data_IF_586999796336
#
_entry.id   IF_586999796336
#
_cell.length_a   1.000
_cell.length_b   1.000
_cell.length_c   1.000
_cell.angle_alpha   90.00
_cell.angle_beta   90.00
_cell.angle_gamma   90.00
#
_symmetry.space_group_name_H-M   'P 1'
#
loop_
_entity.id
_entity.type
_entity.pdbx_description
1 polymer ?
#
# COMPACT_ATOMS: atom_id res chain seq x y z
N UNK A 1 18.39 -12.19 46.80
CA UNK A 1 17.72 -11.35 46.75
C UNK A 1 17.66 -10.20 46.27
N UNK A 2 19.16 -9.52 46.23
CA UNK A 2 19.18 -8.29 45.27
C UNK A 2 19.03 -8.61 43.83
N UNK A 3 19.44 -9.87 43.19
CA UNK A 3 19.18 -10.23 41.81
C UNK A 3 17.83 -10.95 41.65
N UNK A 4 17.12 -11.07 42.77
CA UNK A 4 15.76 -11.57 42.42
C UNK A 4 14.40 -10.34 42.65
N UNK A 5 15.05 -8.83 43.51
CA UNK A 5 14.45 -7.81 43.19
C UNK A 5 14.73 -6.68 41.95
N UNK A 6 15.65 -7.47 41.39
CA UNK A 6 16.61 -6.59 40.24
C UNK A 6 14.97 -7.34 39.18
N UNK A 7 15.45 -8.48 39.10
CA UNK A 7 14.39 -9.22 37.99
C UNK A 7 12.84 -8.55 37.64
N UNK A 8 12.29 -7.88 39.46
CA UNK A 8 11.00 -7.96 39.62
C UNK A 8 11.13 -6.30 39.15
N UNK A 9 11.92 -5.73 38.91
CA UNK A 9 12.03 -4.37 38.83
C UNK A 9 12.26 -4.23 37.33
N UNK A 10 12.89 -5.18 36.54
CA UNK A 10 13.14 -5.40 35.36
C UNK A 10 11.91 -5.81 34.29
N UNK A 11 11.24 -6.02 35.31
CA UNK A 11 9.62 -6.83 34.44
C UNK A 11 8.76 -5.98 34.88
N UNK A 12 8.71 -5.32 35.79
CA UNK A 12 7.53 -3.84 36.44
C UNK A 12 7.78 -2.91 35.23
N UNK A 13 9.47 -2.41 34.90
CA UNK A 13 9.96 -1.29 33.46
C UNK A 13 9.21 -1.58 32.41
N UNK A 14 9.60 -3.41 32.24
CA UNK A 14 9.45 -3.51 30.81
C UNK A 14 7.76 -3.37 30.71
N UNK A 15 6.95 -3.56 31.43
CA UNK A 15 5.38 -3.40 31.19
C UNK A 15 4.95 -1.97 30.98
N UNK A 16 5.63 -0.75 30.90
CA UNK A 16 5.60 0.72 30.41
C UNK A 16 5.80 0.73 29.05
N UNK A 17 6.18 -0.45 28.83
CA UNK A 17 6.78 -0.30 27.28
C UNK A 17 5.47 0.12 26.41
N UNK A 18 5.35 1.06 25.76
CA UNK A 18 4.29 0.85 24.90
C UNK A 18 3.82 -0.50 23.85
N UNK A 19 2.51 -1.43 23.87
CA UNK A 19 2.00 -2.33 23.68
C UNK A 19 0.92 -1.87 22.30
N UNK A 20 1.48 -2.71 21.02
CA UNK A 20 0.34 -2.96 20.43
C UNK A 20 -0.10 -1.62 19.77
N UNK A 21 -0.13 -0.87 18.81
CA UNK A 21 -0.18 0.13 18.56
C UNK A 21 -1.67 0.04 17.52
N UNK A 22 -2.98 0.49 17.61
CA UNK A 22 -3.86 0.48 16.83
C UNK A 22 -3.73 0.77 15.68
N UNK A 23 -3.69 0.42 14.16
CA UNK A 23 -3.58 0.81 13.23
C UNK A 23 -5.05 1.73 12.65
N UNK A 24 -4.86 2.92 12.74
CA UNK A 24 -5.80 4.35 12.25
C UNK A 24 -5.47 4.14 10.92
N UNK A 25 -6.79 4.54 10.03
CA UNK A 25 -6.97 5.33 8.88
C UNK A 25 -7.53 6.62 9.16
N UNK A 26 -6.63 7.73 7.99
CA UNK A 26 -7.78 8.97 7.78
C UNK A 26 -8.60 8.99 7.07
N UNK A 27 -10.06 9.46 7.09
CA UNK A 27 -10.69 9.58 6.28
C UNK A 27 -10.77 11.35 5.88
N UNK A 28 -9.86 12.14 6.07
CA UNK A 28 -9.66 13.30 5.93
C UNK A 28 -9.94 13.85 4.05
N UNK A 29 -10.74 14.61 4.28
CA UNK A 29 -10.76 14.92 2.78
C UNK A 29 -9.52 15.61 2.03
N UNK A 30 -8.89 16.01 2.87
CA UNK A 30 -7.46 16.59 2.67
C UNK A 30 -6.66 15.69 2.24
N UNK A 31 -6.33 14.58 2.99
CA UNK A 31 -5.41 13.44 2.51
C UNK A 31 -5.35 13.08 1.39
N UNK A 32 -4.63 13.33 0.58
CA UNK A 32 -4.25 13.24 -0.98
C UNK A 32 -3.14 12.06 -1.30
N UNK A 33 -3.66 11.55 -2.33
CA UNK A 33 -2.34 10.71 -3.06
C UNK A 33 -1.76 11.37 -4.13
N UNK A 34 -0.42 10.71 -4.59
CA UNK A 34 0.47 11.46 -5.00
C UNK A 34 0.52 10.19 -6.55
N UNK A 35 0.51 10.36 -7.38
CA UNK A 35 0.88 9.48 -8.75
C UNK A 35 2.30 10.07 -9.37
N UNK A 36 2.71 9.17 -9.69
CA UNK A 36 4.18 9.14 -9.97
C UNK A 36 4.05 9.92 -11.74
N UNK A 37 3.14 9.62 -12.00
CA UNK A 37 2.80 9.66 -13.99
C UNK A 37 1.34 10.06 -13.42
N UNK A 38 0.82 11.01 -14.11
CA UNK A 38 -0.74 11.50 -14.61
C UNK A 38 -0.97 10.66 -15.96
N UNK A 39 0.38 10.62 -16.56
CA UNK A 39 0.24 9.33 -18.13
C UNK A 39 0.85 9.00 -18.47
N UNK A 40 0.82 7.69 -19.08
CA UNK A 40 2.13 6.31 -19.53
C UNK A 40 1.63 6.49 -21.05
N UNK A 41 2.77 6.63 -21.81
CA UNK A 41 2.90 6.32 -23.22
C UNK A 41 3.81 4.84 -23.64
N UNK A 42 3.04 4.36 -24.63
CA UNK A 42 3.27 3.10 -25.44
C UNK A 42 3.64 3.62 -26.55
N UNK A 43 4.90 3.43 -27.41
CA UNK A 43 5.29 3.76 -28.62
C UNK A 43 4.50 2.71 -29.54
N UNK A 44 4.95 1.51 -29.20
CA UNK A 44 4.12 0.46 -30.56
C UNK A 44 3.47 -1.06 -29.35
N UNK A 45 2.18 -0.94 -29.22
CA UNK A 45 1.54 -2.18 -28.56
C UNK A 45 1.32 -3.80 -29.79
N UNK A 46 1.63 -4.56 -29.73
CA UNK A 46 0.89 -5.78 -29.76
C UNK A 46 -0.05 -6.66 -29.23
N UNK A 47 -0.77 -7.17 -29.94
CA UNK A 47 -1.89 -7.69 -29.01
C UNK A 47 -1.11 -9.28 -29.15
N UNK A 48 -0.88 -10.18 -30.22
CA UNK A 48 -0.36 -11.33 -30.17
C UNK A 48 0.82 -11.83 -29.75
N UNK A 49 1.51 -10.69 -29.61
CA UNK A 49 2.76 -11.12 -28.85
C UNK A 49 3.16 -9.89 -28.10
N UNK A 50 3.22 -10.62 -26.85
CA UNK A 50 3.50 -9.41 -25.98
C UNK A 50 4.00 -8.32 -25.45
N UNK A 51 4.15 -7.45 -25.39
CA UNK A 51 4.69 -5.79 -25.06
C UNK A 51 5.16 -5.40 -24.15
N UNK A 52 6.01 -4.22 -24.12
CA UNK A 52 6.81 -3.67 -23.22
C UNK A 52 5.38 -3.62 -21.54
N UNK A 53 6.24 -3.63 -20.93
CA UNK A 53 5.38 -3.10 -19.22
C UNK A 53 5.91 -1.94 -19.05
N UNK A 54 4.99 -0.93 -18.91
CA UNK A 54 5.30 0.39 -17.52
C UNK A 54 5.08 -0.14 -16.62
N UNK A 55 5.91 0.46 -15.33
CA UNK A 55 4.71 1.12 -14.30
C UNK A 55 4.85 2.35 -13.90
N UNK A 56 3.87 2.47 -12.85
CA UNK A 56 3.54 4.06 -11.96
C UNK A 56 3.16 3.71 -10.43
N UNK A 57 3.15 4.58 -9.55
CA UNK A 57 3.24 4.34 -8.62
C UNK A 57 2.49 5.60 -8.12
N UNK A 58 1.43 5.22 -7.09
CA UNK A 58 0.56 5.60 -6.22
C UNK A 58 1.11 5.56 -4.79
N UNK A 59 1.71 6.93 -4.31
CA UNK A 59 2.28 6.81 -3.06
C UNK A 59 1.45 7.71 -2.16
N UNK A 60 1.00 7.35 -0.77
CA UNK A 60 0.74 8.29 0.38
C UNK A 60 1.76 8.82 1.16
N UNK A 61 1.72 10.17 1.01
CA UNK A 61 2.54 11.03 1.71
C UNK A 61 2.06 11.69 2.62
N UNK A 62 1.04 11.34 3.30
CA UNK A 62 0.24 11.56 4.60
C UNK A 62 0.71 10.86 5.57
N UNK A 63 0.79 11.36 7.16
CA UNK A 63 1.46 10.57 8.24
C UNK A 63 0.64 9.31 8.44
N UNK A 64 -0.66 9.86 7.97
CA UNK A 64 -1.64 8.20 8.64
C UNK A 64 -2.19 7.34 7.18
N UNK A 65 -1.93 6.38 7.64
CA UNK A 65 -2.77 5.32 6.62
C UNK A 65 -3.81 5.79 5.92
N UNK A 66 -4.17 5.49 4.49
CA UNK A 66 -5.38 5.66 3.67
C UNK A 66 -5.86 4.52 3.57
N UNK A 67 -6.84 3.83 3.55
CA UNK A 67 -7.65 2.75 2.65
C UNK A 67 -8.19 3.19 1.81
N UNK A 68 -7.83 2.30 0.16
CA UNK A 68 -7.94 2.60 -0.62
C UNK A 68 -9.18 1.64 -1.38
N UNK A 69 -10.53 2.17 -1.60
CA UNK A 69 -12.24 1.37 -1.55
C UNK A 69 -11.53 0.34 -2.64
N UNK A 70 -11.00 0.67 -3.84
CA UNK A 70 -10.61 -0.19 -5.02
C UNK A 70 -9.39 0.50 -5.78
N UNK A 71 -8.68 -0.61 -6.77
CA UNK A 71 -8.05 -0.36 -7.66
C UNK A 71 -8.34 -1.00 -8.70
N UNK A 72 -8.68 -0.35 -10.42
CA UNK A 72 -9.37 -0.92 -11.10
C UNK A 72 -9.01 -0.34 -12.53
N UNK A 73 -8.99 -1.47 -13.36
CA UNK A 73 -8.75 -1.20 -14.75
C UNK A 73 -9.86 -1.26 -15.45
N UNK A 74 -10.05 0.28 -15.82
CA UNK A 74 -11.31 0.07 -16.91
C UNK A 74 -11.58 -0.26 -17.89
N UNK A 75 -13.13 -1.10 -18.29
CA UNK A 75 -13.08 -1.98 -19.49
C UNK A 75 -12.68 -3.31 -18.38
N UNK A 76 -12.05 -3.54 -17.57
CA UNK A 76 -12.29 -4.77 -17.02
C UNK A 76 -11.54 -5.80 -17.48
N UNK A 77 -11.74 -7.16 -17.73
CA UNK A 77 -11.03 -8.40 -18.43
C UNK A 77 -11.43 -7.79 -20.21
N UNK A 78 -12.87 -6.79 -20.61
CA UNK A 78 -12.53 -6.59 -22.43
C UNK A 78 -11.57 -5.31 -22.25
N UNK A 79 -10.80 -4.95 -21.29
CA UNK A 79 -9.76 -3.91 -21.45
C UNK A 79 -8.66 -4.43 -22.59
N UNK A 80 -8.01 -3.28 -23.78
CA UNK A 80 -7.01 -3.43 -24.55
C UNK A 80 -5.62 -3.61 -23.43
N UNK A 81 -5.70 -3.40 -22.28
CA UNK A 81 -4.43 -3.29 -21.59
C UNK A 81 -4.88 -4.53 -20.22
N UNK A 82 -3.55 -5.17 -19.92
CA UNK A 82 -3.76 -5.90 -18.56
C UNK A 82 -2.86 -5.24 -17.56
N UNK A 83 -3.32 -5.42 -16.13
CA UNK A 83 -2.09 -4.05 -15.12
C UNK A 83 -2.35 -5.55 -14.39
N UNK A 84 -1.04 -5.55 -13.29
CA UNK A 84 -0.67 -5.99 -12.22
C UNK A 84 -0.52 -5.04 -10.74
N UNK A 85 -0.88 -5.61 -10.13
CA UNK A 85 -1.70 -4.45 -8.69
C UNK A 85 -0.71 -5.23 -7.60
N UNK A 86 0.44 -4.69 -7.39
CA UNK A 86 1.72 -5.01 -6.49
C UNK A 86 1.76 -6.61 -6.32
N UNK A 87 2.06 -6.70 -8.29
CA UNK A 87 2.15 -8.09 -8.13
C UNK A 87 1.04 -8.96 -8.68
N UNK A 88 -0.06 -8.58 -8.01
CA UNK A 88 -1.27 -9.58 -8.15
C UNK A 88 -2.16 -9.24 -9.78
N UNK A 89 -1.88 -9.94 -10.85
CA UNK A 89 -2.55 -9.73 -11.87
C UNK A 89 -4.19 -10.12 -11.69
N UNK A 90 -4.47 -8.89 -11.70
CA UNK A 90 -6.62 -8.92 -11.25
C UNK A 90 -6.60 -7.19 -11.84
N UNK A 91 -7.76 -7.46 -12.81
CA UNK A 91 -8.45 -5.62 -12.97
C UNK A 91 -9.14 -5.30 -12.05
N UNK A 92 -9.49 -5.67 -10.76
CA UNK A 92 -9.95 -5.07 -9.80
C UNK A 92 -9.36 -5.56 -8.39
N UNK A 93 -8.96 -4.72 -7.20
CA UNK A 93 -8.64 -5.51 -6.28
C UNK A 93 -9.44 -4.41 -5.22
N UNK A 94 -10.16 -4.52 -3.78
CA UNK A 94 -10.47 -4.20 -3.15
C UNK A 94 -9.56 -4.23 -1.45
#
# INVERSE_FOLDING_TARGET
MKNFMLTLLCSALCSLLPSCQKETFTSSPDARLRISADSVLFDTVFTSTGSVTQSFKIVNENEQRLSLSAIKLMGGTGSAFKININGTAATELN
#
